data_IF_467333005237
#
_entry.id   IF_467333005237
#
_cell.length_a   1.000
_cell.length_b   1.000
_cell.length_c   1.000
_cell.angle_alpha   90.00
_cell.angle_beta   90.00
_cell.angle_gamma   90.00
#
_symmetry.space_group_name_H-M   'P 1'
#
loop_
_entity.id
_entity.type
_entity.pdbx_description
1 polymer ?
#
# COMPACT_ATOMS: atom_id res chain seq x y z
N UNK A 1 -3.98 27.71 12.40
CA UNK A 1 -2.75 26.23 12.49
C UNK A 1 -3.24 24.76 12.53
N UNK A 2 -2.69 24.16 11.62
CA UNK A 2 -3.32 22.61 11.91
C UNK A 2 -2.11 21.58 12.24
N UNK A 3 -3.23 20.76 13.12
CA UNK A 3 -2.27 19.78 13.81
C UNK A 3 -2.64 18.62 13.67
N UNK A 4 -1.75 17.81 13.84
CA UNK A 4 -2.26 16.21 13.41
C UNK A 4 -2.45 15.88 11.78
N UNK A 5 -2.20 16.93 11.11
CA UNK A 5 -2.25 16.67 9.77
C UNK A 5 -1.33 15.72 9.20
N UNK A 6 -1.98 14.79 8.12
CA UNK A 6 -0.53 14.08 7.71
C UNK A 6 -1.33 13.49 6.52
N UNK A 7 -0.55 13.02 5.38
CA UNK A 7 -0.74 12.86 3.80
C UNK A 7 -1.41 14.05 2.80
N UNK A 8 -1.35 13.58 2.13
CA UNK A 8 -1.92 14.22 0.47
C UNK A 8 -3.10 14.20 0.16
N UNK A 9 -4.01 14.91 0.02
CA UNK A 9 -5.36 14.70 -0.84
C UNK A 9 -4.54 14.95 -2.48
N UNK A 10 -3.92 14.70 -2.75
CA UNK A 10 -3.90 13.87 -4.31
C UNK A 10 -4.94 15.03 -5.07
N UNK A 11 -5.44 16.10 -5.20
CA UNK A 11 -6.25 16.75 -5.41
C UNK A 11 -7.80 15.80 -5.78
N UNK A 12 -7.92 15.62 -4.66
CA UNK A 12 -9.19 14.37 -4.66
C UNK A 12 -9.95 14.61 -3.65
N UNK A 13 -11.56 14.53 -3.61
CA UNK A 13 -12.44 14.38 -2.28
C UNK A 13 -11.62 13.21 -2.42
N UNK A 14 -12.12 13.27 -0.57
CA UNK A 14 -11.96 12.62 0.61
C UNK A 14 -12.18 10.65 0.18
N UNK A 15 -13.62 10.46 -0.43
CA UNK A 15 -14.05 9.52 -1.25
C UNK A 15 -13.55 8.68 -2.22
N UNK A 16 -12.93 9.96 -3.15
CA UNK A 16 -12.38 9.42 -3.92
C UNK A 16 -10.69 8.75 -3.70
N UNK A 17 -10.21 9.61 -2.95
CA UNK A 17 -8.90 9.32 -2.77
C UNK A 17 -8.72 8.20 -1.81
N UNK A 18 -9.44 7.84 -1.06
CA UNK A 18 -9.56 6.30 -0.32
C UNK A 18 -9.83 5.37 -1.32
N UNK A 19 -10.73 5.26 -2.27
CA UNK A 19 -10.57 4.67 -3.33
C UNK A 19 -9.50 4.58 -4.06
N UNK A 20 -8.69 5.57 -4.05
CA UNK A 20 -7.29 5.67 -5.25
C UNK A 20 -6.33 4.01 -4.41
N UNK A 21 -6.64 4.74 -2.81
CA UNK A 21 -5.55 4.13 -1.82
C UNK A 21 -6.06 2.44 -1.86
N UNK A 22 -7.22 2.10 -1.93
CA UNK A 22 -7.52 0.91 -1.73
C UNK A 22 -6.87 -0.03 -2.84
N UNK A 23 -7.36 0.65 -4.17
CA UNK A 23 -7.03 -0.03 -5.57
C UNK A 23 -5.23 0.00 -5.25
N UNK A 24 -4.74 0.98 -5.00
CA UNK A 24 -3.05 1.16 -5.40
C UNK A 24 -2.38 -0.40 -4.07
N UNK A 25 -2.65 -0.44 -3.29
CA UNK A 25 -2.73 -1.38 -2.07
C UNK A 25 -3.34 -2.75 -2.66
N UNK A 26 -4.26 -2.76 -3.10
CA UNK A 26 -4.91 -4.41 -3.95
C UNK A 26 -3.81 -5.07 -4.95
N UNK A 27 -3.06 -3.48 -6.03
CA UNK A 27 -2.64 -3.96 -7.21
C UNK A 27 -1.37 -4.44 -6.44
N UNK A 28 -1.05 -3.72 -5.28
CA UNK A 28 0.70 -3.73 -5.34
C UNK A 28 0.78 -5.70 -4.33
N UNK A 29 -0.18 -5.92 -3.89
CA UNK A 29 -0.39 -7.23 -2.84
C UNK A 29 -0.70 -8.23 -4.18
N UNK A 30 -1.45 -7.66 -5.15
CA UNK A 30 -1.37 -8.71 -6.21
C UNK A 30 -0.68 -8.87 -7.33
N UNK A 31 0.30 -7.88 -7.67
CA UNK A 31 1.65 -7.91 -8.15
C UNK A 31 2.83 -7.50 -7.91
N UNK A 32 3.11 -7.18 -6.32
CA UNK A 32 4.11 -7.14 -5.43
C UNK A 32 4.99 -6.16 -6.24
N UNK A 33 4.76 -5.61 -7.49
CA UNK A 33 5.22 -4.29 -7.68
C UNK A 33 4.77 -3.63 -8.72
N UNK A 34 4.55 -2.13 -8.27
CA UNK A 34 3.31 -1.35 -9.17
C UNK A 34 4.67 -0.04 -9.72
N UNK A 35 4.20 0.60 -10.86
CA UNK A 35 4.82 2.34 -10.96
C UNK A 35 3.71 2.97 -10.95
N UNK A 36 3.89 3.81 -10.33
CA UNK A 36 2.89 5.21 -10.01
C UNK A 36 3.19 6.31 -10.19
N UNK A 37 2.71 7.50 -9.28
CA UNK A 37 3.62 9.13 -9.11
C UNK A 37 4.17 8.54 -7.82
N UNK A 38 5.29 9.55 -7.61
CA UNK A 38 5.62 9.52 -6.67
C UNK A 38 5.05 9.54 -5.34
N UNK A 39 4.50 10.30 -6.02
CA UNK A 39 3.20 11.30 -4.28
C UNK A 39 2.41 9.84 -4.24
N UNK A 40 2.08 9.35 -5.12
CA UNK A 40 0.81 7.94 -4.80
C UNK A 40 1.58 7.04 -4.16
N UNK A 41 2.88 6.93 -4.31
CA UNK A 41 3.83 5.61 -3.79
C UNK A 41 3.77 5.89 -2.82
N UNK A 42 4.33 7.17 -2.03
CA UNK A 42 4.40 7.36 -0.62
C UNK A 42 3.44 7.33 0.62
N UNK A 43 2.18 7.91 -0.08
CA UNK A 43 1.16 8.41 0.12
C UNK A 43 0.64 6.28 0.88
N UNK A 44 0.89 5.26 -0.28
CA UNK A 44 -0.22 3.81 -0.33
C UNK A 44 1.03 3.48 0.64
N UNK A 45 2.17 4.08 0.47
CA UNK A 45 3.66 3.14 1.57
C UNK A 45 2.94 2.37 2.96
N UNK A 46 2.52 3.35 3.89
CA UNK A 46 2.00 3.13 5.07
C UNK A 46 1.10 2.66 4.80
N UNK A 47 -0.18 2.15 4.02
CA UNK A 47 -1.17 1.74 4.16
C UNK A 47 -0.99 0.16 3.79
N UNK A 48 0.07 -0.02 2.47
CA UNK A 48 0.58 -1.36 2.40
C UNK A 48 0.91 -1.90 3.63
N UNK A 49 2.05 -1.32 4.34
CA UNK A 49 3.00 -1.94 5.45
C UNK A 49 1.72 -2.22 6.82
N UNK A 50 0.73 -1.82 6.90
CA UNK A 50 -0.37 -2.06 7.93
C UNK A 50 -1.25 -3.04 7.49
N UNK A 51 -1.15 -3.51 6.14
CA UNK A 51 -1.52 -4.76 5.70
C UNK A 51 -1.25 -5.79 6.29
N UNK A 52 0.24 -5.78 5.96
CA UNK A 52 0.97 -7.32 5.89
C UNK A 52 1.59 -7.17 8.02
N UNK A 53 1.48 -5.71 8.69
CA UNK A 53 0.92 -5.84 9.84
C UNK A 53 -0.14 -6.63 10.83
N UNK A 54 -0.88 -6.43 9.96
CA UNK A 54 -2.31 -7.20 10.06
C UNK A 54 -2.01 -8.65 9.76
N UNK A 55 -1.47 -8.99 9.00
CA UNK A 55 -1.50 -10.28 8.55
C UNK A 55 -0.54 -11.04 9.43
N UNK A 56 0.55 -10.34 9.85
CA UNK A 56 1.56 -10.93 11.24
C UNK A 56 0.53 -11.22 12.37
N UNK A 57 -0.16 -10.14 12.97
CA UNK A 57 -1.61 -10.80 14.24
C UNK A 57 -1.69 -11.83 14.10
N UNK A 58 -2.06 -12.26 12.67
CA UNK A 58 -2.90 -13.28 12.40
C UNK A 58 -4.37 -13.83 12.76
N UNK A 59 -5.13 -12.75 13.66
CA UNK A 59 -6.02 -13.07 14.17
C UNK A 59 -7.30 -12.72 13.63
N UNK A 60 -8.25 -13.50 13.92
CA UNK A 60 -9.66 -13.16 13.05
C UNK A 60 -10.13 -11.71 13.21
N UNK A 61 -10.13 -10.90 14.13
CA UNK A 61 -10.06 -9.52 13.81
C UNK A 61 -9.44 -8.55 12.75
N UNK A 62 -8.24 -9.04 13.42
CA UNK A 62 -7.36 -8.37 11.95
C UNK A 62 -7.69 -8.71 10.65
N UNK A 63 -8.07 -10.14 10.38
CA UNK A 63 -8.00 -10.71 8.69
C UNK A 63 -9.43 -9.51 8.60
N UNK A 64 -10.25 -9.43 9.41
CA UNK A 64 -11.60 -8.71 9.47
C UNK A 64 -11.57 -6.98 8.97
N UNK A 65 -10.37 -6.55 9.52
CA UNK A 65 -10.04 -5.25 9.37
C UNK A 65 -9.47 -5.43 7.97
N UNK A 66 -8.34 -6.11 7.50
CA UNK A 66 -8.16 -5.99 6.28
C UNK A 66 -8.70 -6.15 5.15
N UNK A 67 -10.16 -6.87 5.24
CA UNK A 67 -10.98 -7.45 4.08
C UNK A 67 -11.70 -5.96 3.91
N UNK A 68 -12.24 -4.91 5.13
CA UNK A 68 -12.70 -4.20 4.88
C UNK A 68 -12.27 -2.90 4.31
N UNK A 69 -10.28 -2.88 4.09
CA UNK A 69 -10.07 -2.54 3.48
C UNK A 69 -9.84 -2.55 1.83
N UNK A 70 -9.24 -3.88 1.88
CA UNK A 70 -8.58 -4.80 0.40
C UNK A 70 -9.90 -5.30 -0.35
N UNK A 71 -11.05 -5.87 0.30
CA UNK A 71 -12.46 -6.25 0.15
C UNK A 71 -11.92 -7.60 -1.18
N UNK A 72 -10.90 -7.70 -1.22
CA UNK A 72 -10.77 -9.41 -2.35
C UNK A 72 -10.41 -10.07 -1.25
N UNK A 73 -11.23 -11.35 -1.02
CA UNK A 73 -10.53 -12.31 -0.28
C UNK A 73 -9.43 -12.49 -0.64
N UNK A 74 -9.10 -13.46 -1.71
CA UNK A 74 -7.90 -13.65 -2.41
C UNK A 74 -6.71 -13.01 -2.09
N UNK A 75 -6.91 -11.75 -1.81
CA UNK A 75 -5.48 -10.53 -1.64
C UNK A 75 -5.22 -11.03 -0.31
N UNK A 76 -6.10 -10.90 0.60
CA UNK A 76 -6.22 -11.12 1.94
C UNK A 76 -5.67 -12.50 2.43
N UNK A 77 -6.01 -13.27 1.94
CA UNK A 77 -5.49 -14.75 1.63
C UNK A 77 -4.21 -14.93 1.80
N UNK A 78 -3.93 -14.16 0.95
CA UNK A 78 -2.14 -13.64 0.43
C UNK A 78 -1.08 -13.26 1.47
N UNK A 79 -1.64 -11.83 1.81
CA UNK A 79 -1.13 -11.36 2.31
C UNK A 79 -0.74 -12.26 4.33
N UNK A 80 -2.40 -12.63 4.24
CA UNK A 80 -2.03 -14.02 5.50
C UNK A 80 -0.87 -15.07 5.61
N UNK A 81 -1.31 -15.43 3.92
CA UNK A 81 -0.43 -17.34 3.79
C UNK A 81 0.88 -16.72 3.20
N UNK A 82 1.21 -15.71 2.67
CA UNK A 82 2.40 -15.76 1.99
C UNK A 82 3.31 -14.61 2.35
N UNK A 83 2.64 -13.33 2.34
CA UNK A 83 3.66 -11.84 2.60
C UNK A 83 3.78 -11.95 4.42
N UNK A 84 2.63 -12.32 4.99
CA UNK A 84 3.35 -12.36 6.50
C UNK A 84 4.02 -13.31 6.92
N UNK A 85 4.32 -14.70 6.43
CA UNK A 85 5.39 -15.36 6.44
C UNK A 85 6.58 -14.97 5.98
N UNK A 86 6.56 -14.19 4.92
CA UNK A 86 7.78 -13.46 4.13
C UNK A 86 8.67 -12.89 5.33
N UNK A 87 7.90 -11.98 5.67
CA UNK A 87 8.43 -10.68 6.87
C UNK A 87 8.07 -10.85 8.52
N UNK A 88 8.30 -12.41 8.67
CA UNK A 88 7.94 -12.75 10.14
C UNK A 88 9.11 -12.04 10.90
N UNK A 89 10.05 -11.95 10.09
CA UNK A 89 11.57 -12.03 11.26
C UNK A 89 11.63 -10.09 10.82
N UNK A 90 11.16 -9.74 9.63
CA UNK A 90 10.97 -7.96 9.78
C UNK A 90 10.04 -7.19 10.46
N UNK A 91 11.02 -6.25 11.52
CA UNK A 91 10.10 -5.41 12.07
C UNK A 91 8.63 -4.11 11.11
N UNK A 92 9.94 -4.11 10.09
CA UNK A 92 9.15 -2.69 9.36
C UNK A 92 9.51 -2.89 7.89
N UNK A 93 9.35 -1.71 7.54
CA UNK A 93 9.94 -1.67 6.12
C UNK A 93 9.77 -2.54 5.20
N UNK A 94 8.33 -3.31 4.85
CA UNK A 94 8.46 -4.42 3.63
C UNK A 94 8.20 -4.20 2.44
N UNK A 95 7.69 -2.55 2.11
CA UNK A 95 8.28 -2.26 0.39
C UNK A 95 9.78 -1.23 0.70
N UNK A 96 9.74 -1.16 -0.76
CA UNK A 96 10.87 -0.09 -1.17
C UNK A 96 10.18 0.79 -2.48
N UNK A 97 10.55 2.04 -2.53
CA UNK A 97 10.39 2.94 -3.52
C UNK A 97 11.55 3.64 -4.20
N UNK A 98 11.35 3.23 -5.44
CA UNK A 98 12.82 3.41 -6.22
C UNK A 98 11.80 4.12 -7.65
N UNK A 99 12.78 5.73 -7.89
CA UNK A 99 12.47 6.62 -8.64
C UNK A 99 12.79 6.03 -9.69
N UNK A 100 11.99 6.51 -10.78
CA UNK A 100 11.82 5.51 -12.74
C UNK A 100 11.98 7.31 -13.02
N UNK A 101 12.00 8.35 -12.52
CA UNK A 101 11.98 9.77 -13.58
C UNK A 101 11.04 10.25 -14.04
N UNK A 102 10.70 10.55 -15.44
CA UNK A 102 9.74 11.54 -15.35
C UNK A 102 8.52 10.58 -17.00
N UNK A 103 7.42 10.96 -16.51
CA UNK A 103 6.35 10.63 -17.47
C UNK A 103 6.19 11.21 -18.57
N UNK A 104 6.31 11.02 -19.90
CA UNK A 104 6.27 11.43 -20.89
C UNK A 104 4.73 12.26 -21.13
N UNK A 105 4.71 13.58 -21.97
CA UNK A 105 3.21 14.19 -21.18
C UNK A 105 3.48 15.19 -20.44
N UNK A 106 3.28 14.61 -19.27
CA UNK A 106 3.18 15.78 -18.10
C UNK A 106 4.28 16.23 -17.34
N UNK A 107 5.31 15.06 -17.66
CA UNK A 107 6.27 15.39 -16.67
C UNK A 107 6.05 14.83 -15.18
N UNK A 108 5.20 14.62 -14.92
CA UNK A 108 4.92 13.94 -13.05
C UNK A 108 6.34 12.98 -12.68
N UNK A 109 6.92 13.04 -11.86
CA UNK A 109 8.03 12.07 -11.30
C UNK A 109 7.06 10.57 -11.29
N UNK A 110 7.72 9.50 -11.66
CA UNK A 110 7.15 8.12 -11.36
C UNK A 110 8.23 7.96 -10.33
N UNK A 111 7.25 6.29 -9.82
CA UNK A 111 8.35 6.16 -8.85
C UNK A 111 7.46 4.31 -8.77
N UNK A 112 8.38 3.12 -8.67
CA UNK A 112 8.08 1.85 -8.51
C UNK A 112 7.82 1.71 -6.74
N UNK A 113 7.32 0.99 -6.52
CA UNK A 113 6.70 0.50 -5.01
C UNK A 113 6.86 -1.05 -5.27
N UNK A 114 7.84 -1.83 -4.81
CA UNK A 114 7.72 -2.94 -4.54
C UNK A 114 7.92 -3.69 -3.31
N UNK A 115 7.84 -5.04 -2.73
CA UNK A 115 8.03 -5.15 -2.02
C UNK A 115 9.16 -6.36 -1.85
N UNK A 116 9.83 -6.07 -0.70
CA UNK A 116 11.15 -6.48 -0.19
C UNK A 116 11.31 -7.82 -0.25
N UNK A 117 12.15 -8.23 -1.00
CA UNK A 117 12.55 -9.67 -1.03
C UNK A 117 13.43 -10.25 0.21
#
# INVERSE_FOLDING_TARGET
>A
MRHRVAGRKLSRPTAQRWALYRNLVADLVKYEKIITTEAKAKEIRGLAEKMITLGKEGSLASRRRALSFVSDKKLVDKIFSQLAPRYAERAGGYTRIVKMGRRAGDGARLAQIQMVE
#
